data_IF_439646855790
#
_entry.id   IF_439646855790
#
_cell.length_a   1.000
_cell.length_b   1.000
_cell.length_c   1.000
_cell.angle_alpha   90.00
_cell.angle_beta   90.00
_cell.angle_gamma   90.00
#
_symmetry.space_group_name_H-M   'P 1'
#
loop_
_entity.id
_entity.type
_entity.pdbx_description
1 polymer ?
#
# COMPACT_ATOMS: atom_id res chain seq x y z
N UNK A 1 -5.47 10.51 -0.85
CA UNK A 1 -5.07 10.51 0.56
C UNK A 1 -5.81 8.88 1.13
N UNK A 2 -7.18 8.96 1.19
CA UNK A 2 -7.97 8.28 1.62
C UNK A 2 -8.10 7.10 1.30
N UNK A 3 -7.95 6.76 -0.11
CA UNK A 3 -8.68 5.63 -0.85
C UNK A 3 -6.94 4.88 -1.14
N UNK A 4 -5.35 5.42 -0.78
CA UNK A 4 -4.68 4.68 -0.43
C UNK A 4 -4.16 4.64 0.65
N UNK A 5 -4.61 5.16 1.67
CA UNK A 5 -4.46 4.73 3.12
C UNK A 5 -5.50 3.36 3.20
N UNK A 6 -6.38 3.50 2.28
CA UNK A 6 -7.55 2.54 3.01
C UNK A 6 -6.75 1.15 2.35
N UNK A 7 -6.04 1.17 1.00
CA UNK A 7 -5.46 0.20 0.15
C UNK A 7 -4.39 -0.39 1.07
N UNK A 8 -3.50 0.71 1.75
CA UNK A 8 -2.23 0.17 2.62
C UNK A 8 -2.63 -0.29 3.85
N UNK A 9 -3.91 0.09 4.38
CA UNK A 9 -4.42 -0.63 5.96
C UNK A 9 -4.91 -2.33 5.66
N UNK A 10 -5.70 -2.45 4.15
CA UNK A 10 -6.24 -3.84 4.24
C UNK A 10 -4.96 -4.70 4.23
N UNK A 11 -3.85 -4.21 3.39
CA UNK A 11 -2.70 -4.67 3.06
C UNK A 11 -2.05 -5.51 4.12
N UNK A 12 -1.99 -4.52 4.78
CA UNK A 12 -0.87 -4.71 6.03
C UNK A 12 -1.67 -5.58 6.94
N UNK A 13 -3.56 -5.64 7.15
CA UNK A 13 -3.87 -6.52 7.53
C UNK A 13 -3.12 -8.11 7.05
N UNK A 14 -3.14 -8.21 5.78
CA UNK A 14 -3.02 -9.51 5.21
C UNK A 14 -1.73 -10.05 5.68
N UNK A 15 -0.48 -9.42 6.07
CA UNK A 15 0.85 -9.25 5.81
C UNK A 15 1.81 -8.88 5.14
N UNK A 16 3.41 -9.14 5.75
CA UNK A 16 4.16 -8.65 5.06
C UNK A 16 4.40 -10.02 4.39
N UNK A 17 4.97 -9.64 2.64
CA UNK A 17 5.13 -10.74 1.70
C UNK A 17 6.43 -10.74 1.02
N UNK A 18 7.82 -10.10 2.05
CA UNK A 18 8.83 -9.89 1.93
C UNK A 18 9.12 -8.86 1.15
N UNK A 19 11.02 -8.79 1.20
CA UNK A 19 11.17 -7.41 0.34
C UNK A 19 11.01 -7.63 -1.51
N UNK A 20 10.72 -6.69 -2.00
CA UNK A 20 11.10 -6.70 -3.46
C UNK A 20 11.90 -7.12 -4.07
N UNK A 21 12.97 -7.51 -3.56
CA UNK A 21 14.08 -8.18 -4.28
C UNK A 21 15.31 -8.30 -3.42
N UNK A 22 16.11 -8.79 -3.59
CA UNK A 22 17.92 -9.05 -2.80
C UNK A 22 18.95 -8.20 -3.40
N UNK A 23 19.41 -7.28 -2.88
CA UNK A 23 20.91 -6.63 -3.75
C UNK A 23 22.14 -7.65 -2.62
N UNK A 24 23.35 -7.55 -3.72
CA UNK A 24 24.03 -8.10 -2.97
C UNK A 24 25.21 -6.55 -2.56
N UNK A 25 25.39 -6.74 -1.21
CA UNK A 25 26.00 -5.86 -0.59
C UNK A 25 27.74 -5.88 -0.96
N UNK A 26 28.09 -6.59 -1.45
CA UNK A 26 29.82 -7.11 -1.88
C UNK A 26 30.65 -5.57 -2.21
N UNK A 27 29.66 -4.41 -3.05
CA UNK A 27 30.06 -3.32 -3.28
C UNK A 27 29.30 -1.94 -2.87
N UNK A 28 29.61 -0.84 -3.31
CA UNK A 28 28.68 0.44 -3.39
C UNK A 28 26.87 -0.17 -3.88
N UNK A 29 26.03 -0.24 -2.43
CA UNK A 29 24.66 -0.75 -2.66
C UNK A 29 24.38 0.96 -2.84
N UNK A 30 24.31 1.81 -3.76
CA UNK A 30 23.94 2.97 -4.07
C UNK A 30 23.63 2.78 -5.26
N UNK A 31 24.52 2.35 -6.19
CA UNK A 31 24.20 2.29 -7.70
C UNK A 31 23.35 0.92 -7.74
N UNK A 32 23.36 -0.25 -7.95
CA UNK A 32 22.55 -0.91 -8.04
C UNK A 32 21.04 -0.66 -7.64
N UNK A 33 20.96 0.20 -5.79
CA UNK A 33 19.92 0.10 -5.78
C UNK A 33 19.26 1.72 -6.95
N UNK A 34 19.84 2.69 -7.44
CA UNK A 34 19.47 3.44 -8.16
C UNK A 34 18.74 2.87 -9.30
N UNK A 35 19.33 2.02 -9.76
CA UNK A 35 18.45 1.32 -11.26
C UNK A 35 17.30 0.62 -10.90
N UNK A 36 16.68 0.29 -9.99
CA UNK A 36 15.45 -0.07 -9.37
C UNK A 36 14.77 1.24 -9.16
N UNK A 37 13.46 1.04 -10.54
CA UNK A 37 12.39 1.55 -10.28
C UNK A 37 11.61 2.03 -9.24
N UNK A 38 11.59 3.13 -8.54
CA UNK A 38 10.70 3.22 -7.71
C UNK A 38 9.46 3.87 -7.84
N UNK A 39 8.44 3.99 -7.22
CA UNK A 39 7.47 4.89 -7.31
C UNK A 39 7.70 6.46 -6.88
N UNK A 40 7.40 7.47 -7.54
CA UNK A 40 7.64 8.82 -6.81
C UNK A 40 6.35 9.67 -6.44
N UNK A 41 5.32 9.06 -6.79
CA UNK A 41 4.05 9.50 -6.25
C UNK A 41 3.67 8.71 -5.05
N UNK A 42 4.01 8.10 -4.23
CA UNK A 42 3.81 7.22 -3.10
C UNK A 42 4.71 8.65 -1.82
N UNK A 43 4.93 9.18 -1.72
CA UNK A 43 5.41 10.29 -1.08
C UNK A 43 4.36 10.22 0.36
N UNK A 44 5.66 10.14 1.57
CA UNK A 44 6.89 10.10 2.06
C UNK A 44 7.63 8.37 1.58
N UNK A 45 7.21 7.60 1.08
CA UNK A 45 7.41 6.49 1.09
C UNK A 45 8.94 6.76 0.01
N UNK A 46 9.98 6.05 0.51
CA UNK A 46 11.46 5.96 0.13
C UNK A 46 11.65 4.71 -0.25
N UNK A 47 12.49 4.01 -0.96
CA UNK A 47 12.85 2.73 -1.61
C UNK A 47 14.14 2.77 -0.76
N UNK A 48 14.58 1.78 0.20
CA UNK A 48 15.75 1.92 0.76
C UNK A 48 15.95 0.31 0.87
N UNK A 49 17.27 -0.34 0.93
CA UNK A 49 18.14 -1.51 0.92
C UNK A 49 18.63 -1.81 2.19
N UNK A 50 18.42 -2.81 2.95
CA UNK A 50 19.12 -3.17 4.18
C UNK A 50 20.58 -3.52 4.00
N UNK A 51 20.86 -2.49 4.93
CA UNK A 51 22.63 -2.93 5.21
C UNK A 51 22.96 -4.13 5.89
N UNK A 52 22.19 -3.88 7.16
CA UNK A 52 22.80 -4.53 8.76
C UNK A 52 21.22 -5.14 9.04
N UNK A 53 21.32 -5.77 9.55
CA UNK A 53 20.09 -6.37 10.70
C UNK A 53 20.39 -7.37 12.04
N UNK A 54 19.59 -6.87 13.24
CA UNK A 54 19.91 -7.28 14.50
C UNK A 54 18.38 -7.38 14.71
N UNK A 55 18.46 -8.32 15.89
CA UNK A 55 17.35 -8.61 16.62
C UNK A 55 16.41 -7.16 16.97
N UNK A 56 16.80 -6.08 17.26
CA UNK A 56 16.06 -4.90 17.67
C UNK A 56 16.25 -3.64 16.48
N UNK A 57 17.08 -3.81 15.61
CA UNK A 57 16.96 -3.08 14.29
C UNK A 57 17.29 -3.30 13.43
N UNK A 58 16.95 -2.64 12.14
CA UNK A 58 18.22 -2.78 10.90
C UNK A 58 18.58 -1.29 10.02
N UNK A 59 19.38 -1.09 9.96
CA UNK A 59 20.01 -0.16 9.09
C UNK A 59 19.68 0.10 7.52
N UNK A 60 19.13 1.00 7.16
CA UNK A 60 19.03 1.02 5.61
C UNK A 60 19.82 2.05 5.05
N UNK A 61 20.00 1.97 3.81
CA UNK A 61 20.53 2.94 2.76
C UNK A 61 19.23 3.33 2.08
N UNK A 62 19.08 4.37 1.98
CA UNK A 62 17.86 5.19 0.99
C UNK A 62 19.01 5.10 -0.31
N UNK A 63 17.47 4.83 -1.71
CA UNK A 63 18.01 4.74 -3.01
C UNK A 63 18.62 6.67 -3.35
N UNK A 64 19.71 6.33 -4.15
CA UNK A 64 19.91 7.43 -4.05
C UNK A 64 19.95 8.89 -5.12
N UNK A 65 19.42 9.57 -5.08
CA UNK A 65 19.08 10.45 -6.56
C UNK A 65 20.10 10.42 -7.45
N UNK A 66 19.17 11.20 -8.48
CA UNK A 66 20.65 11.17 -9.87
C UNK A 66 20.84 12.95 -9.74
N UNK A 67 22.19 13.13 -10.03
CA UNK A 67 22.72 14.63 -9.94
C UNK A 67 22.29 15.21 -11.67
N UNK A 68 22.83 16.64 -11.59
CA UNK A 68 22.44 17.10 -13.38
C UNK A 68 23.40 16.88 -13.67
N UNK A 69 22.84 16.01 -14.94
CA UNK A 69 24.03 15.06 -15.81
C UNK A 69 23.63 13.57 -15.87
N UNK A 70 22.36 13.06 -14.86
CA UNK A 70 22.35 12.26 -14.89
C UNK A 70 22.86 10.91 -14.18
N UNK A 71 24.02 11.22 -13.23
CA UNK A 71 25.60 10.42 -12.37
C UNK A 71 24.39 10.43 -11.36
N UNK A 72 24.74 8.80 -10.78
CA UNK A 72 24.13 9.00 -9.43
C UNK A 72 24.53 9.28 -8.71
N UNK A 73 23.74 9.99 -7.37
CA UNK A 73 24.68 11.00 -6.58
C UNK A 73 25.25 10.02 -5.67
N UNK A 74 26.26 10.69 -5.23
CA UNK A 74 27.70 10.18 -3.90
C UNK A 74 27.16 10.16 -2.59
N UNK A 75 26.23 10.67 -2.26
CA UNK A 75 25.39 10.42 -1.25
C UNK A 75 24.62 9.61 -0.41
N UNK A 76 25.12 8.93 0.65
CA UNK A 76 24.76 7.86 1.19
C UNK A 76 23.43 8.40 2.42
N UNK A 77 21.98 8.41 1.57
CA UNK A 77 21.60 8.59 3.45
C UNK A 77 21.12 7.45 4.08
N UNK A 78 21.19 7.41 5.29
CA UNK A 78 20.65 6.10 6.02
C UNK A 78 19.47 6.45 6.82
N UNK A 79 18.81 5.12 7.49
CA UNK A 79 18.01 5.24 8.39
C UNK A 79 17.74 4.04 9.21
N UNK A 80 17.35 4.18 10.29
CA UNK A 80 16.93 2.88 11.18
C UNK A 80 15.85 2.59 11.16
N UNK A 81 15.47 1.21 10.72
CA UNK A 81 13.71 0.31 11.28
C UNK A 81 14.20 -0.27 12.24
N UNK A 82 13.37 0.18 13.57
CA UNK A 82 13.32 -0.31 14.79
C UNK A 82 12.27 -1.38 14.48
N UNK A 83 11.83 -2.57 16.07
CA UNK A 83 11.00 -3.55 16.47
C UNK A 83 9.56 -2.29 15.92
N UNK A 84 9.68 -1.76 16.56
CA UNK A 84 8.12 -0.70 15.75
C UNK A 84 7.97 -0.67 14.62
N UNK A 85 8.64 -0.16 14.09
CA UNK A 85 8.80 -0.57 12.47
C UNK A 85 8.32 -1.56 11.47
N UNK A 86 8.63 -2.51 12.06
CA UNK A 86 7.88 -3.92 11.57
C UNK A 86 7.28 -4.67 11.92
N UNK A 87 6.57 -4.15 13.40
CA UNK A 87 5.30 -4.30 14.47
C UNK A 87 4.29 -5.55 13.52
N UNK A 88 3.53 -4.59 12.34
CA UNK A 88 3.18 -5.32 11.78
C UNK A 88 2.86 -5.95 10.36
N UNK A 89 4.28 -6.71 10.46
CA UNK A 89 5.11 -7.10 8.88
C UNK A 89 4.66 -8.46 9.40
N UNK A 90 4.09 -8.79 9.83
CA UNK A 90 3.73 -10.70 10.28
C UNK A 90 3.77 -11.52 9.06
N UNK A 91 4.91 -12.72 8.48
CA UNK A 91 5.56 -13.15 7.70
C UNK A 91 3.92 -14.11 6.67
N UNK A 92 3.82 -13.93 5.54
CA UNK A 92 3.03 -14.95 4.86
C UNK A 92 3.66 -16.62 4.43
N UNK A 93 5.13 -16.41 4.77
CA UNK A 93 5.72 -17.79 4.83
C UNK A 93 6.90 -18.10 5.70
N UNK A 94 7.55 -19.19 5.80
CA UNK A 94 9.01 -18.90 6.45
C UNK A 94 8.23 -19.68 8.02
N UNK A 95 9.66 -19.72 8.91
CA UNK A 95 9.47 -20.05 10.22
C UNK A 95 8.78 -19.26 10.84
N UNK A 96 8.26 -17.97 10.91
CA UNK A 96 7.54 -16.90 11.34
C UNK A 96 6.32 -16.85 11.01
N UNK A 97 5.80 -17.74 9.88
CA UNK A 97 4.10 -17.16 9.61
C UNK A 97 3.15 -16.96 10.46
N UNK A 98 2.78 -15.87 9.89
CA UNK A 98 1.64 -15.43 10.78
C UNK A 98 1.99 -15.01 12.32
N UNK A 99 2.93 -15.26 12.36
CA UNK A 99 3.22 -14.40 14.36
C UNK A 99 3.86 -13.11 13.91
N UNK A 100 3.48 -12.31 15.11
CA UNK A 100 3.90 -10.80 15.18
C UNK A 100 5.30 -11.12 15.11
N UNK A 101 6.00 -10.17 15.02
CA UNK A 101 7.21 -10.05 15.02
C UNK A 101 7.73 -9.67 16.59
N UNK A 102 8.67 -10.73 16.82
CA UNK A 102 9.10 -10.12 17.84
C UNK A 102 10.76 -9.58 17.88
N UNK A 103 11.94 -9.72 16.72
CA UNK A 103 12.99 -9.14 16.67
C UNK A 103 13.09 -8.64 14.88
N UNK A 104 13.88 -7.93 14.71
CA UNK A 104 14.20 -6.96 13.33
C UNK A 104 14.20 -7.79 12.60
N UNK A 105 14.82 -8.97 12.59
CA UNK A 105 16.18 -9.88 12.07
C UNK A 105 14.93 -10.57 11.37
N UNK A 106 13.98 -11.58 11.86
CA UNK A 106 12.65 -12.18 11.54
C UNK A 106 12.15 -11.49 10.36
N UNK A 107 12.28 -10.70 9.84
CA UNK A 107 11.21 -9.56 9.26
C UNK A 107 12.28 -8.87 8.16
N UNK A 108 13.66 -8.13 8.67
CA UNK A 108 14.48 -7.88 7.78
C UNK A 108 16.05 -8.34 7.60
N UNK A 109 16.44 -8.62 6.36
CA UNK A 109 17.89 -9.26 5.89
C UNK A 109 18.81 -8.19 5.36
N UNK A 110 19.53 -8.85 5.81
CA UNK A 110 20.87 -7.65 4.61
C UNK A 110 20.37 -8.31 3.05
N UNK A 111 20.68 -6.70 2.12
CA UNK A 111 20.52 -6.74 0.79
C UNK A 111 19.18 -6.65 0.48
N UNK A 112 17.77 -7.02 1.47
CA UNK A 112 16.61 -6.74 1.18
C UNK A 112 16.08 -5.21 0.66
N UNK A 113 15.47 -5.26 -0.24
CA UNK A 113 15.09 -3.57 -0.90
C UNK A 113 13.85 -3.73 -0.64
N UNK A 114 13.35 -2.44 0.23
CA UNK A 114 11.98 -2.74 0.64
C UNK A 114 11.70 -0.89 0.80
N UNK A 115 10.21 -0.65 1.10
CA UNK A 115 10.16 0.87 0.85
C UNK A 115 9.58 1.21 2.68
N UNK A 116 10.36 2.43 2.97
CA UNK A 116 10.53 3.20 4.04
C UNK A 116 9.58 4.57 4.44
N UNK A 117 9.25 4.61 5.15
CA UNK A 117 8.36 5.89 5.66
C UNK A 117 8.97 6.68 7.47
N UNK A 118 8.60 7.71 6.98
CA UNK A 118 9.22 7.70 8.64
C UNK A 118 8.27 7.31 9.69
N UNK A 119 8.48 6.96 10.64
CA UNK A 119 8.37 6.66 11.92
C UNK A 119 7.58 7.54 12.78
N UNK A 120 6.23 7.93 12.80
CA UNK A 120 5.92 8.77 14.02
C UNK A 120 5.77 7.97 15.18
N UNK A 121 6.08 9.31 16.09
CA UNK A 121 5.42 8.66 17.82
C UNK A 121 3.70 8.84 17.97
N UNK A 122 3.32 8.58 19.09
CA UNK A 122 2.22 8.85 19.51
C UNK A 122 1.69 10.37 18.80
N UNK A 123 2.38 11.44 19.46
CA UNK A 123 1.94 12.86 19.13
C UNK A 123 2.15 13.35 17.92
N UNK A 124 1.86 11.94 16.73
CA UNK A 124 2.07 12.52 15.42
C UNK A 124 3.48 13.23 15.12
N UNK A 125 4.49 13.39 15.78
CA UNK A 125 5.86 13.76 15.25
C UNK A 125 6.71 12.98 14.12
N UNK A 126 7.41 13.10 13.75
CA UNK A 126 8.39 12.60 12.79
C UNK A 126 9.48 11.83 13.95
N UNK A 127 9.84 10.44 13.94
CA UNK A 127 11.09 10.67 15.03
C UNK A 127 12.32 10.12 14.10
N UNK A 128 13.07 11.09 14.58
CA UNK A 128 14.10 11.31 13.57
C UNK A 128 15.17 10.59 13.45
N UNK A 129 15.48 10.17 12.40
CA UNK A 129 16.28 9.26 11.80
C UNK A 129 15.55 7.78 12.04
N UNK A 130 14.46 7.31 12.43
CA UNK A 130 13.47 6.19 12.44
C UNK A 130 12.74 5.96 11.24
N UNK A 131 12.51 4.63 11.11
CA UNK A 131 11.46 4.84 9.78
C UNK A 131 11.12 3.10 10.28
N UNK A 132 9.73 3.25 9.59
CA UNK A 132 8.81 2.11 9.24
C UNK A 132 8.86 1.33 7.91
N UNK A 133 9.04 0.03 7.99
CA UNK A 133 8.57 -0.50 6.80
C UNK A 133 7.23 -0.55 6.36
N UNK A 134 6.83 -0.24 5.06
CA UNK A 134 5.96 -0.34 3.43
C UNK A 134 6.20 -1.37 2.92
N UNK A 135 4.75 -1.56 2.81
CA UNK A 135 4.44 -2.60 1.35
C UNK A 135 3.74 -1.95 0.21
N UNK A 136 4.12 -2.18 -1.30
CA UNK A 136 2.78 -1.76 -2.11
C UNK A 136 1.79 -2.23 -1.93
N UNK A 137 0.43 -2.50 -1.51
CA UNK A 137 -0.11 -3.17 -1.78
C UNK A 137 -0.14 -3.32 -3.07
N UNK A 138 -0.90 -4.86 -3.15
CA UNK A 138 -1.14 -6.07 -4.69
C UNK A 138 -2.92 -5.55 -4.68
N UNK A 139 -3.83 -5.53 -3.86
CA UNK A 139 -4.75 -4.44 -4.27
C UNK A 139 -4.96 -3.08 -4.97
N UNK A 140 -5.78 -2.87 -6.11
CA UNK A 140 -6.20 -1.80 -5.91
C UNK A 140 -7.33 -1.46 -6.12
N UNK A 141 -8.16 -0.28 -6.04
CA UNK A 141 -9.44 0.46 -5.67
C UNK A 141 -9.58 1.34 -6.83
N UNK A 142 -10.53 1.97 -6.69
CA UNK A 142 -10.90 3.21 -7.38
C UNK A 142 -12.05 4.17 -6.26
N UNK A 143 -12.07 5.31 -6.81
CA UNK A 143 -13.01 6.33 -6.04
C UNK A 143 -13.22 7.42 -7.00
N UNK A 144 -14.27 7.61 -6.62
CA UNK A 144 -15.10 9.08 -7.78
C UNK A 144 -15.90 9.83 -6.98
N UNK A 145 -15.80 10.29 -6.53
CA UNK A 145 -16.66 11.62 -5.90
C UNK A 145 -17.52 12.74 -6.85
N UNK A 146 -18.22 13.13 -7.26
CA UNK A 146 -19.30 13.95 -8.21
C UNK A 146 -20.42 14.55 -7.52
N UNK A 147 -21.01 15.82 -7.85
CA UNK A 147 -22.19 16.35 -7.40
C UNK A 147 -23.07 15.98 -7.97
N UNK A 148 -23.96 15.08 -7.58
CA UNK A 148 -25.13 14.53 -8.00
C UNK A 148 -26.15 15.34 -9.01
N UNK A 149 -26.42 17.03 -9.10
CA UNK A 149 -26.63 17.64 -9.31
C UNK A 149 -26.46 17.83 -10.82
N UNK A 150 -25.91 18.38 -11.11
CA UNK A 150 -24.52 18.82 -11.87
C UNK A 150 -23.91 17.76 -12.76
N UNK A 151 -23.25 16.48 -12.44
CA UNK A 151 -22.59 15.37 -12.63
C UNK A 151 -21.06 15.82 -12.81
N UNK A 152 -20.85 16.69 -12.20
CA UNK A 152 -19.71 17.09 -12.07
C UNK A 152 -18.43 16.32 -11.53
N UNK A 153 -17.27 15.76 -11.64
CA UNK A 153 -16.59 15.26 -10.76
C UNK A 153 -15.25 16.17 -9.98
N UNK A 154 -15.79 15.88 -8.56
CA UNK A 154 -15.31 16.45 -7.57
C UNK A 154 -13.70 15.53 -7.70
N UNK A 155 -13.21 14.85 -7.08
CA UNK A 155 -12.27 14.04 -7.05
C UNK A 155 -12.41 12.59 -8.25
N UNK A 156 -11.31 12.06 -8.32
CA UNK A 156 -11.39 11.14 -9.10
C UNK A 156 -9.69 10.33 -8.69
N UNK A 157 -9.81 8.65 -8.47
CA UNK A 157 -8.41 8.11 -7.76
C UNK A 157 -8.65 6.93 -8.69
N UNK A 158 -7.93 6.14 -9.98
CA UNK A 158 -8.29 5.15 -10.55
C UNK A 158 -6.94 3.78 -9.82
N UNK A 159 -6.39 4.22 -9.01
CA UNK A 159 -5.28 3.14 -8.30
C UNK A 159 -4.48 3.46 -7.63
N UNK A 160 -3.58 2.54 -6.88
CA UNK A 160 -2.91 3.21 -5.61
C UNK A 160 -1.68 4.15 -6.01
N UNK A 161 -1.27 3.97 -7.35
CA UNK A 161 -0.16 4.67 -7.78
C UNK A 161 -0.38 4.88 -9.39
N UNK A 162 -0.12 6.23 -9.52
CA UNK A 162 0.03 6.14 -11.50
C UNK A 162 1.36 5.76 -11.69
N UNK A 163 1.82 5.63 -11.36
CA UNK A 163 3.50 5.28 -11.62
C UNK A 163 3.49 4.13 -12.18
N UNK A 164 3.17 3.42 -11.18
CA UNK A 164 2.28 2.01 -11.41
C UNK A 164 1.67 1.59 -12.40
N UNK A 165 0.64 2.44 -12.36
CA UNK A 165 -0.43 1.96 -13.47
C UNK A 165 -1.18 2.96 -13.85
N UNK A 166 -1.04 3.61 -15.04
CA UNK A 166 -1.95 4.48 -15.93
C UNK A 166 -3.38 4.18 -16.09
N UNK A 167 -3.38 2.64 -16.16
CA UNK A 167 -5.09 2.14 -15.77
C UNK A 167 -6.04 2.77 -15.05
N UNK A 168 -7.18 3.75 -15.64
CA UNK A 168 -7.96 4.69 -14.19
C UNK A 168 -9.22 3.45 -13.93
N UNK A 169 -8.95 3.05 -13.05
CA UNK A 169 -10.31 1.73 -12.74
C UNK A 169 -11.62 2.50 -12.52
N UNK A 170 -11.47 3.65 -12.45
CA UNK A 170 -12.28 4.53 -12.03
C UNK A 170 -13.55 4.78 -13.03
N UNK A 171 -13.19 4.12 -14.30
CA UNK A 171 -13.79 4.63 -15.82
C UNK A 171 -13.68 3.73 -16.44
N UNK A 172 -12.29 2.51 -15.96
CA UNK A 172 -12.53 1.73 -17.34
C UNK A 172 -12.13 0.28 -16.82
N UNK A 173 -12.43 -0.13 -15.47
CA UNK A 173 -12.71 -1.24 -15.11
C UNK A 173 -13.96 -1.86 -14.49
N UNK A 174 -14.39 -2.91 -15.73
CA UNK A 174 -15.97 -3.37 -15.79
C UNK A 174 -15.72 -4.45 -14.13
N UNK A 175 -16.72 -4.35 -13.60
CA UNK A 175 -16.41 -5.21 -12.08
C UNK A 175 -18.04 -5.30 -11.75
N UNK A 176 -18.52 -6.32 -11.16
CA UNK A 176 -20.03 -6.28 -11.29
C UNK A 176 -20.30 -5.21 -9.69
N UNK A 177 -21.08 -4.96 -9.34
CA UNK A 177 -21.93 -4.23 -8.61
C UNK A 177 -22.25 -4.87 -7.40
N UNK A 178 -22.84 -6.43 -7.46
CA UNK A 178 -23.12 -7.29 -6.38
C UNK A 178 -24.30 -6.29 -5.81
N UNK A 179 -24.28 -6.63 -4.39
CA UNK A 179 -25.64 -6.06 -3.81
C UNK A 179 -25.77 -4.38 -3.63
N UNK A 180 -24.40 -4.02 -3.93
CA UNK A 180 -24.63 -2.11 -4.23
C UNK A 180 -25.24 -1.66 -5.65
N UNK A 181 -25.96 -3.23 -6.30
CA UNK A 181 -27.11 -2.29 -7.62
C UNK A 181 -28.47 -2.66 -7.30
N UNK A 182 -28.71 -3.31 -5.57
CA UNK A 182 -30.04 -3.58 -5.49
C UNK A 182 -30.78 -2.08 -5.12
N UNK A 183 -30.23 -1.06 -4.53
CA UNK A 183 -31.42 0.33 -4.49
C UNK A 183 -31.49 0.23 -6.08
N UNK A 184 -30.86 0.24 -7.11
CA UNK A 184 -31.96 0.29 -8.45
C UNK A 184 -32.85 -0.59 -8.47
N UNK A 185 -33.08 -1.80 -8.32
CA UNK A 185 -34.20 -2.70 -8.42
C UNK A 185 -35.51 -2.29 -7.43
N UNK A 186 -35.04 -1.93 -6.17
CA UNK A 186 -35.46 -1.61 -5.18
C UNK A 186 -36.54 -0.06 -5.49
N UNK A 187 -35.65 0.82 -6.52
CA UNK A 187 -36.51 2.25 -6.99
C UNK A 187 -37.55 1.57 -8.06
N UNK A 188 -37.22 0.55 -8.63
CA UNK A 188 -38.17 0.15 -10.25
C UNK A 188 -39.37 -0.21 -8.90
N UNK A 189 -38.67 -1.19 -7.83
CA UNK A 189 -40.38 -1.19 -6.80
C UNK A 189 -41.43 -0.25 -6.19
N UNK A 190 -40.51 0.49 -5.93
CA UNK A 190 -41.20 1.90 -5.49
C UNK A 190 -42.10 2.61 -6.57
N UNK A 191 -41.58 2.64 -8.11
CA UNK A 191 -42.58 3.30 -8.81
C UNK A 191 -43.55 2.43 -9.48
N UNK A 192 -43.52 1.09 -8.77
CA UNK A 192 -44.41 0.37 -9.09
C UNK A 192 -45.62 0.22 -8.07
N UNK A 193 -45.65 0.85 -7.61
CA UNK A 193 -46.57 0.78 -6.07
C UNK A 193 -46.16 0.12 -4.94
N UNK A 194 -44.89 -0.63 -4.87
CA UNK A 194 -44.58 -0.87 -3.68
C UNK A 194 -44.42 0.18 -2.44
N UNK A 195 -43.90 0.00 -1.67
CA UNK A 195 -44.03 1.34 -0.85
C UNK A 195 -42.90 0.55 0.79
N UNK A 196 -42.23 1.41 1.48
CA UNK A 196 -41.17 1.49 2.56
C UNK A 196 -41.94 0.42 3.35
N UNK A 197 -43.16 0.00 3.42
CA UNK A 197 -43.69 -0.90 4.68
C UNK A 197 -44.24 -2.45 3.62
N UNK A 198 -43.95 -1.80 2.16
CA UNK A 198 -44.28 -3.80 1.53
C UNK A 198 -43.66 -4.99 2.33
N UNK A 199 -44.70 -5.94 2.83
CA UNK A 199 -43.56 -6.94 3.03
C UNK A 199 -43.36 -7.83 2.39
N UNK A 200 -42.40 -8.59 2.77
CA UNK A 200 -41.74 -9.30 0.88
C UNK A 200 -41.23 -10.81 1.77
N UNK A 201 -41.29 -11.56 1.10
CA UNK A 201 -40.83 -12.65 1.87
C UNK A 201 -39.50 -13.46 1.54
N UNK A 202 -38.33 -13.63 2.78
CA UNK A 202 -36.86 -13.80 2.55
C UNK A 202 -36.88 -15.50 2.41
N UNK A 203 -37.08 -15.81 1.88
CA UNK A 203 -36.92 -17.25 1.44
C UNK A 203 -36.51 -18.16 0.29
N UNK A 204 -36.45 -19.38 0.26
CA UNK A 204 -35.75 -20.26 -0.89
C UNK A 204 -36.65 -19.95 -2.21
N UNK A 205 -35.59 -19.52 -3.59
CA UNK A 205 -36.60 -19.80 -4.35
C UNK A 205 -35.91 -20.23 -5.77
N UNK A 206 -36.80 -21.16 -6.47
CA UNK A 206 -36.43 -21.62 -8.03
C UNK A 206 -36.74 -20.87 -8.86
N UNK A 207 -35.99 -20.74 -9.94
CA UNK A 207 -36.04 -20.23 -11.44
C UNK A 207 -36.17 -20.90 -12.52
N UNK A 208 -36.97 -21.83 -13.03
CA UNK A 208 -37.06 -22.56 -14.55
C UNK A 208 -35.86 -21.85 -15.87
#
# INVERSE_FOLDING_TARGET
KAMVAGLVNYDEQQGYRGAIQKLDLASDWGVPLAEIKSLSDISPWRMAVVLESNDQSARIGFQPGRELGGAISKQRETGIVTLEGVKWARLLSGPYKGRTPTSVAQVLQPGDVIYADPLFSKDGKAVEGQYRLRQIPELSGAMVAMDPHTGRVLAMVGGFSFDQSQFNRATQAYRQPGSTFKPIVYSTALDNGYTGSTMMIDGPIEID
#
